data_IF_674463653021
#
_entry.id   IF_674463653021
#
_cell.length_a   1.000
_cell.length_b   1.000
_cell.length_c   1.000
_cell.angle_alpha   90.00
_cell.angle_beta   90.00
_cell.angle_gamma   90.00
#
_symmetry.space_group_name_H-M   'P 1'
#
loop_
_entity.id
_entity.type
_entity.pdbx_description
1 polymer ?
#
# COMPACT_ATOMS: atom_id res chain seq x y z
N UNK A 1 1.79 -18.26 9.09
CA UNK A 1 3.46 -17.01 8.42
C UNK A 1 4.45 -17.07 9.60
N UNK A 2 5.15 -17.18 9.47
CA UNK A 2 6.19 -16.96 10.65
C UNK A 2 6.23 -15.18 11.58
N UNK A 3 6.79 -15.31 12.59
CA UNK A 3 6.61 -14.13 13.40
C UNK A 3 7.62 -12.55 12.50
N UNK A 4 8.58 -13.34 12.22
CA UNK A 4 9.55 -12.87 11.24
C UNK A 4 9.18 -12.37 9.67
N UNK A 5 8.20 -13.00 9.51
CA UNK A 5 7.38 -12.53 8.06
C UNK A 5 6.55 -11.24 8.20
N UNK A 6 5.74 -11.80 9.38
CA UNK A 6 4.78 -10.58 9.77
C UNK A 6 5.50 -9.25 10.09
N UNK A 7 6.22 -9.25 11.37
CA UNK A 7 7.40 -8.16 11.59
C UNK A 7 7.92 -6.92 9.71
N UNK A 8 8.24 -7.76 9.03
CA UNK A 8 8.35 -7.26 8.01
C UNK A 8 7.37 -6.56 6.97
N UNK A 9 6.33 -7.76 7.11
CA UNK A 9 5.19 -7.16 6.37
C UNK A 9 4.46 -5.63 6.97
N UNK A 10 5.02 -5.53 8.28
CA UNK A 10 4.32 -4.22 8.87
C UNK A 10 5.74 -3.56 8.71
N UNK A 11 6.65 -3.78 9.07
CA UNK A 11 7.78 -2.98 8.36
C UNK A 11 7.74 -2.07 6.93
N UNK A 12 7.43 -3.11 6.17
CA UNK A 12 6.95 -2.42 4.88
C UNK A 12 5.96 -1.70 4.38
N UNK A 13 4.70 -2.45 5.12
CA UNK A 13 3.46 -1.21 6.06
C UNK A 13 3.53 -0.06 5.75
N UNK A 14 4.39 0.48 6.41
CA UNK A 14 5.19 1.57 7.49
C UNK A 14 5.85 2.36 6.05
N UNK A 15 6.77 2.00 5.35
CA UNK A 15 7.21 2.62 4.31
C UNK A 15 6.28 2.88 3.74
N UNK A 16 5.72 1.80 3.01
CA UNK A 16 4.70 2.11 2.14
C UNK A 16 3.66 3.39 2.33
N UNK A 17 3.25 3.94 4.02
CA UNK A 17 2.38 5.06 4.37
C UNK A 17 3.47 5.96 4.12
N UNK A 18 4.63 6.03 4.62
CA UNK A 18 5.49 7.23 4.16
C UNK A 18 5.81 8.10 3.08
N UNK A 19 5.73 6.93 2.17
CA UNK A 19 6.26 7.13 0.71
C UNK A 19 4.80 7.53 0.13
N UNK A 20 3.48 7.21 0.39
CA UNK A 20 2.21 7.79 0.37
C UNK A 20 2.25 9.55 0.46
N UNK A 21 2.55 9.55 1.82
CA UNK A 21 2.78 11.05 2.25
C UNK A 21 3.61 12.08 1.82
N UNK A 22 4.34 11.45 1.01
CA UNK A 22 5.25 12.35 0.68
C UNK A 22 5.37 12.41 -0.88
N UNK A 23 4.85 11.26 -2.09
CA UNK A 23 3.87 11.51 -3.27
C UNK A 23 3.17 12.49 -3.32
N UNK A 24 2.36 12.38 -2.08
CA UNK A 24 1.16 13.23 -1.88
C UNK A 24 1.60 14.70 -1.61
N UNK A 25 2.53 15.16 -0.77
CA UNK A 25 3.17 16.57 -0.91
C UNK A 25 3.75 17.21 -2.21
N UNK A 26 4.82 16.17 -3.33
CA UNK A 26 5.40 16.55 -4.35
C UNK A 26 3.95 16.55 -5.25
N UNK A 27 2.89 15.88 -5.27
CA UNK A 27 2.00 16.06 -6.03
C UNK A 27 0.99 17.28 -5.99
N UNK A 28 0.84 17.88 -4.55
CA UNK A 28 0.43 19.39 -4.48
C UNK A 28 1.27 20.15 -4.80
N UNK A 29 2.54 19.96 -4.40
CA UNK A 29 3.59 21.14 -4.93
C UNK A 29 3.93 21.06 -6.08
N UNK A 30 3.39 19.97 -7.20
CA UNK A 30 3.04 19.99 -8.81
C UNK A 30 2.15 21.01 -9.10
N UNK A 31 1.02 20.55 -8.37
CA UNK A 31 -0.60 21.33 -8.85
C UNK A 31 -0.04 23.22 -8.88
N UNK A 32 0.13 23.28 -7.56
CA UNK A 32 0.73 24.43 -7.21
C UNK A 32 1.56 25.28 -8.12
N UNK A 33 2.60 24.75 -8.52
CA UNK A 33 3.64 25.36 -9.38
C UNK A 33 2.62 25.28 -11.11
N UNK A 34 1.76 24.36 -11.48
CA UNK A 34 1.48 24.19 -12.49
C UNK A 34 0.33 25.65 -12.43
N UNK A 35 -0.48 26.30 -11.06
CA UNK A 35 -1.24 27.04 -11.22
C UNK A 35 -0.82 28.39 -11.01
N UNK A 36 0.99 28.50 -10.50
CA UNK A 36 1.47 29.76 -10.32
C UNK A 36 2.19 30.35 -11.69
N UNK A 37 2.12 29.52 -12.43
CA UNK A 37 3.06 29.56 -13.88
C UNK A 37 2.53 30.72 -14.94
N UNK A 38 3.22 31.83 -15.26
CA UNK A 38 3.13 32.90 -15.90
C UNK A 38 2.53 32.34 -17.68
N UNK A 39 1.75 33.36 -17.71
CA UNK A 39 1.25 32.97 -19.41
C UNK A 39 3.25 33.00 -20.40
N UNK A 40 3.14 32.01 -21.34
CA UNK A 40 3.97 31.47 -22.26
C UNK A 40 4.75 30.48 -21.50
N UNK A 41 4.89 29.94 -20.56
CA UNK A 41 5.44 29.30 -20.19
C UNK A 41 5.03 27.86 -20.25
N UNK A 42 4.35 27.68 -21.91
CA UNK A 42 3.23 26.27 -21.80
C UNK A 42 4.46 25.01 -22.04
N UNK A 43 5.47 25.12 -22.20
CA UNK A 43 6.48 23.54 -22.28
C UNK A 43 6.59 23.32 -20.95
N UNK A 44 6.86 24.34 -19.81
CA UNK A 44 7.24 24.41 -18.03
C UNK A 44 5.52 23.56 -18.10
N UNK A 45 4.44 23.92 -18.45
CA UNK A 45 3.02 23.42 -17.79
C UNK A 45 2.80 21.96 -18.30
N UNK A 46 3.13 21.75 -19.42
CA UNK A 46 3.25 20.10 -20.17
C UNK A 46 4.11 19.26 -19.20
N UNK A 47 5.49 19.83 -18.69
CA UNK A 47 6.16 18.86 -18.19
C UNK A 47 5.28 18.75 -17.14
N UNK A 48 5.15 19.54 -16.42
CA UNK A 48 4.51 19.36 -14.91
C UNK A 48 3.45 18.79 -14.83
N UNK A 49 1.98 18.74 -15.51
CA UNK A 49 1.49 18.11 -15.98
C UNK A 49 1.45 16.47 -16.13
N UNK A 50 2.22 16.10 -16.98
CA UNK A 50 3.11 14.64 -16.84
C UNK A 50 3.56 14.49 -15.78
N UNK A 51 4.22 15.21 -14.90
CA UNK A 51 5.00 14.90 -13.75
C UNK A 51 3.74 14.47 -12.55
N UNK A 52 2.79 15.37 -12.81
CA UNK A 52 1.58 15.12 -11.52
C UNK A 52 0.60 13.83 -12.13
N UNK A 53 0.48 13.92 -13.29
CA UNK A 53 0.41 12.56 -13.85
C UNK A 53 0.86 11.22 -13.70
N UNK A 54 2.08 11.24 -13.61
CA UNK A 54 2.74 10.27 -13.11
C UNK A 54 2.86 10.32 -11.64
N UNK A 55 3.33 10.80 -10.81
CA UNK A 55 2.50 10.88 -9.25
C UNK A 55 1.56 10.51 -8.97
N UNK A 56 0.55 10.61 -9.64
CA UNK A 56 -0.96 10.20 -9.52
C UNK A 56 -0.88 8.43 -9.70
N UNK A 57 -0.17 7.94 -10.73
CA UNK A 57 -0.59 6.83 -11.53
C UNK A 57 0.86 5.75 -10.18
N UNK A 58 1.84 6.59 -9.38
CA UNK A 58 2.79 5.88 -8.15
C UNK A 58 1.82 5.78 -7.19
N UNK A 59 0.68 6.67 -6.73
CA UNK A 59 -0.01 6.62 -5.79
C UNK A 59 -1.07 6.28 -5.92
N UNK A 60 -1.53 5.21 -7.04
CA UNK A 60 -2.65 4.34 -7.18
C UNK A 60 -1.88 3.25 -6.65
N UNK A 61 -0.74 2.84 -7.39
CA UNK A 61 0.26 1.44 -7.03
C UNK A 61 0.59 1.04 -6.05
N UNK A 62 0.77 2.12 -5.13
CA UNK A 62 1.29 2.03 -3.67
C UNK A 62 0.17 1.80 -3.15
N UNK A 63 -0.93 1.99 -2.91
CA UNK A 63 -2.53 2.12 -2.20
C UNK A 63 -2.64 1.20 -2.91
N UNK A 64 -2.63 0.00 -3.29
CA UNK A 64 -2.64 -0.96 -3.76
C UNK A 64 -1.69 -2.09 -2.93
N UNK A 65 -0.02 -2.04 -3.20
CA UNK A 65 0.65 -2.71 -2.11
C UNK A 65 -0.06 -2.25 -0.89
N UNK A 66 -0.35 -1.13 -0.12
CA UNK A 66 -0.49 -0.75 1.02
C UNK A 66 -1.62 -1.96 1.17
N UNK A 67 -2.97 -1.94 0.75
CA UNK A 67 -3.95 -3.15 0.56
C UNK A 67 -3.21 -4.81 0.42
N UNK A 68 -2.68 -4.60 -0.15
CA UNK A 68 -1.63 -6.26 0.05
C UNK A 68 -1.21 -6.27 1.41
N UNK A 69 -0.80 -5.37 1.54
CA UNK A 69 0.14 -5.39 3.18
C UNK A 69 -1.00 -5.93 4.09
N UNK A 70 -1.95 -4.46 3.79
CA UNK A 70 -2.59 -4.91 5.29
C UNK A 70 -3.80 -6.46 5.04
N UNK A 71 -4.35 -6.50 4.01
CA UNK A 71 -4.30 -8.16 4.02
C UNK A 71 -3.66 -9.38 4.69
N UNK A 72 -1.90 -9.35 4.00
CA UNK A 72 -1.53 -10.37 4.29
C UNK A 72 -1.15 -10.01 5.80
N UNK A 73 -1.43 -8.89 6.70
CA UNK A 73 -1.09 -8.72 7.98
C UNK A 73 -2.65 -9.50 8.88
N UNK A 74 -3.85 -9.24 8.04
CA UNK A 74 -4.85 -10.11 8.82
C UNK A 74 -5.09 -11.32 8.22
N UNK A 75 -4.36 -12.29 7.55
CA UNK A 75 -4.51 -13.38 7.10
C UNK A 75 -3.31 -14.15 8.17
N UNK A 76 -2.34 -13.56 8.54
CA UNK A 76 -1.36 -14.30 9.71
C UNK A 76 -1.94 -14.11 11.29
N UNK A 77 -3.09 -13.09 11.31
CA UNK A 77 -4.38 -12.64 12.63
C UNK A 77 -5.05 -14.01 12.74
N UNK A 78 -5.22 -14.81 11.84
CA UNK A 78 -6.56 -16.08 12.21
C UNK A 78 -5.89 -16.87 13.20
N UNK A 79 -7.23 -17.19 14.29
CA UNK A 79 -6.64 -17.68 14.75
C UNK A 79 -7.00 -19.74 14.58
N UNK A 80 -6.00 -19.98 14.80
CA UNK A 80 -5.85 -21.65 14.38
C UNK A 80 -7.03 -22.65 15.17
N UNK A 81 -8.12 -22.32 14.55
CA UNK A 81 -9.02 -23.05 14.54
C UNK A 81 -8.49 -24.98 15.05
N UNK A 82 -8.45 -24.91 16.43
CA UNK A 82 -8.06 -26.73 16.60
C UNK A 82 -8.91 -27.20 15.86
N UNK A 83 -8.16 -27.98 14.92
CA UNK A 83 -8.78 -29.29 14.64
C UNK A 83 -9.21 -30.71 15.79
N UNK A 84 -9.68 -30.35 16.54
CA UNK A 84 -10.22 -31.62 17.51
C UNK A 84 -10.35 -32.59 16.55
N UNK A 85 -9.69 -33.85 16.40
CA UNK A 85 -9.44 -35.03 15.65
C UNK A 85 -10.90 -35.37 15.68
N UNK A 86 -11.94 -35.86 15.11
CA UNK A 86 -12.56 -36.63 15.38
C UNK A 86 -12.75 -38.16 16.39
N UNK A 87 -13.81 -38.14 17.08
CA UNK A 87 -13.63 -39.35 18.41
C UNK A 87 -13.33 -40.20 17.75
N UNK A 88 -12.79 -41.19 17.86
CA UNK A 88 -12.02 -42.86 17.82
C UNK A 88 -13.67 -44.10 17.57
N UNK A 89 -14.12 -44.37 16.63
CA UNK A 89 -15.20 -45.51 16.85
C UNK A 89 -14.56 -46.50 17.63
N UNK A 90 -15.38 -46.66 19.02
CA UNK A 90 -15.09 -47.80 19.95
C UNK A 90 -15.75 -49.03 19.07
N UNK A 91 -15.26 -50.04 18.68
CA UNK A 91 -15.18 -51.34 18.31
C UNK A 91 -15.80 -52.23 19.25
N UNK A 92 -16.98 -51.71 19.32
CA UNK A 92 -17.70 -53.10 20.64
C UNK A 92 -17.74 -54.56 20.16
N UNK A 93 -16.98 -55.32 20.97
CA UNK A 93 -17.29 -57.03 20.66
C UNK A 93 -18.67 -56.88 21.06
#
# INVERSE_FOLDING_TARGET
MSKTVLERVAAIATVLEQLAFDIEIIRKGTEALISALPKGCEIHRCVLQEQASALERISITLGMAQATAERLKKEGTAPQQAFTSPPACQKNN
#
